data_IF_514261971670
#
_entry.id   IF_514261971670
#
_cell.length_a   1.000
_cell.length_b   1.000
_cell.length_c   1.000
_cell.angle_alpha   90.00
_cell.angle_beta   90.00
_cell.angle_gamma   90.00
#
_symmetry.space_group_name_H-M   'P 1'
#
loop_
_entity.id
_entity.type
_entity.pdbx_description
1 polymer ?
#
# COMPACT_ATOMS: atom_id res chain seq x y z
N UNK A 1 13.61 6.80 -21.96
CA UNK A 1 12.58 7.33 -21.96
C UNK A 1 11.62 5.98 -21.09
N UNK A 2 11.99 4.67 -20.60
CA UNK A 2 11.21 4.40 -19.42
C UNK A 2 11.32 4.81 -17.93
N UNK A 3 13.06 5.42 -17.81
CA UNK A 3 12.84 6.09 -16.52
C UNK A 3 12.07 6.98 -16.23
N UNK A 4 11.97 8.07 -17.35
CA UNK A 4 10.95 9.18 -16.77
C UNK A 4 9.21 8.51 -16.88
N UNK A 5 9.09 7.92 -17.47
CA UNK A 5 7.83 6.96 -17.31
C UNK A 5 7.74 6.29 -15.84
N UNK A 6 8.28 5.44 -15.10
CA UNK A 6 8.46 5.27 -13.43
C UNK A 6 8.63 6.51 -12.58
N UNK A 7 9.16 7.33 -12.99
CA UNK A 7 9.27 8.09 -11.89
C UNK A 7 8.07 9.04 -12.07
N UNK A 8 7.55 9.36 -13.05
CA UNK A 8 6.20 10.23 -13.15
C UNK A 8 4.93 8.99 -12.84
N UNK A 9 4.74 7.96 -12.98
CA UNK A 9 3.98 6.94 -12.22
C UNK A 9 4.35 7.17 -10.49
N UNK A 10 5.36 7.15 -9.96
CA UNK A 10 5.55 6.90 -8.71
C UNK A 10 5.53 7.87 -8.23
N UNK A 11 5.83 9.13 -8.78
CA UNK A 11 5.00 10.79 -8.07
C UNK A 11 3.75 11.21 -8.22
N UNK A 12 2.97 10.63 -9.24
CA UNK A 12 1.58 10.23 -9.36
C UNK A 12 0.96 9.71 -8.01
N UNK A 13 1.63 8.44 -8.07
CA UNK A 13 1.60 7.42 -6.87
C UNK A 13 1.85 8.35 -5.12
N UNK A 14 2.84 9.01 -5.14
CA UNK A 14 3.29 9.82 -4.10
C UNK A 14 1.76 10.57 -3.81
N UNK A 15 1.63 11.99 -4.92
CA UNK A 15 0.89 12.80 -4.86
C UNK A 15 -0.57 12.66 -4.31
N UNK A 16 -1.41 11.53 -5.09
CA UNK A 16 -2.55 11.08 -4.66
C UNK A 16 -2.86 10.94 -3.02
N UNK A 17 -1.31 9.91 -2.77
CA UNK A 17 -1.56 9.66 -1.15
C UNK A 17 -1.22 11.09 -0.26
N UNK A 18 -0.73 11.55 -1.02
CA UNK A 18 -0.49 13.15 0.17
C UNK A 18 -2.10 13.88 0.10
N UNK A 19 -2.71 13.35 -0.80
CA UNK A 19 -4.17 14.09 -0.67
C UNK A 19 -5.79 13.04 0.01
N UNK A 20 -4.39 11.84 0.66
CA UNK A 20 -5.65 11.33 1.06
C UNK A 20 -6.42 11.95 2.67
N UNK A 21 -5.66 12.01 3.45
CA UNK A 21 -5.66 12.92 4.64
C UNK A 21 -7.19 13.77 4.00
N UNK A 22 -7.51 14.27 3.08
CA UNK A 22 -8.83 15.06 2.68
C UNK A 22 -9.44 13.91 2.10
N UNK A 23 -9.43 13.53 1.74
CA UNK A 23 -10.52 12.12 1.77
C UNK A 23 -10.98 11.34 2.77
N UNK A 24 -9.93 10.98 3.21
CA UNK A 24 -10.39 10.06 4.57
C UNK A 24 -11.18 11.14 5.63
N UNK A 25 -10.84 12.12 5.90
CA UNK A 25 -11.39 13.56 7.10
C UNK A 25 -13.03 13.23 6.10
N UNK A 26 -13.25 12.85 5.13
CA UNK A 26 -14.69 12.65 5.16
C UNK A 26 -15.64 11.70 5.36
N UNK A 27 -15.00 10.78 5.59
CA UNK A 27 -15.36 9.19 6.60
C UNK A 27 -15.02 9.16 7.96
N UNK A 28 -14.50 10.42 8.44
CA UNK A 28 -13.82 10.26 9.75
C UNK A 28 -15.28 10.24 10.86
N UNK A 29 -16.47 10.18 10.55
CA UNK A 29 -17.88 9.77 11.08
C UNK A 29 -18.27 8.03 10.96
N UNK A 30 -17.29 7.25 10.44
CA UNK A 30 -17.56 5.67 10.29
C UNK A 30 -16.34 5.07 10.89
N UNK A 31 -16.61 3.73 11.22
CA UNK A 31 -15.65 3.20 12.20
C UNK A 31 -14.47 3.04 10.78
N UNK A 32 -13.12 2.66 11.26
CA UNK A 32 -12.11 3.21 10.54
C UNK A 32 -11.95 1.42 9.66
N UNK A 33 -12.18 0.23 10.84
CA UNK A 33 -12.25 -0.94 10.35
C UNK A 33 -13.41 -1.39 9.37
N UNK A 34 -14.39 -0.58 9.28
CA UNK A 34 -15.40 -0.93 7.76
C UNK A 34 -15.14 0.02 6.91
N UNK A 35 -14.15 1.30 7.03
CA UNK A 35 -13.30 2.10 5.69
C UNK A 35 -12.06 1.07 5.25
N UNK A 36 -11.76 0.16 5.94
CA UNK A 36 -10.65 -0.81 5.55
C UNK A 36 -11.57 -1.90 5.09
N UNK A 37 -12.63 -2.60 5.24
CA UNK A 37 -13.45 -3.32 4.59
C UNK A 37 -13.70 -3.11 3.33
N UNK A 38 -13.96 -2.11 3.14
CA UNK A 38 -14.71 -1.44 2.09
C UNK A 38 -13.33 -0.59 0.69
N UNK A 39 -12.44 -0.43 1.39
CA UNK A 39 -11.14 -0.16 0.62
C UNK A 39 -10.63 -1.30 -0.16
N UNK A 40 -11.10 -2.51 0.34
CA UNK A 40 -10.29 -3.59 0.03
C UNK A 40 -11.90 -4.48 -0.66
N UNK A 41 -13.03 -4.41 -0.29
CA UNK A 41 -13.94 -4.70 -1.17
C UNK A 41 -14.49 -4.35 -2.55
N UNK A 42 -14.63 -2.83 -2.39
CA UNK A 42 -14.76 -2.03 -3.64
C UNK A 42 -13.65 -1.86 -4.67
N UNK A 43 -12.29 -2.69 -3.88
CA UNK A 43 -11.12 -2.40 -5.48
C UNK A 43 -11.14 -3.93 -5.88
N UNK A 44 -12.36 -4.68 -6.01
CA UNK A 44 -11.92 -6.09 -6.80
C UNK A 44 -12.98 -5.43 -8.38
N UNK A 45 -13.90 -5.29 -7.94
CA UNK A 45 -14.90 -4.76 -9.19
C UNK A 45 -14.10 -3.74 -10.13
N UNK A 46 -13.09 -2.67 -9.30
CA UNK A 46 -12.45 -1.89 -10.29
C UNK A 46 -11.38 -2.55 -10.86
N UNK A 47 -10.12 -3.69 -10.07
CA UNK A 47 -9.62 -4.67 -10.69
C UNK A 47 -9.79 -5.30 -11.86
N UNK A 48 -11.25 -5.76 -11.27
CA UNK A 48 -11.92 -6.87 -12.16
C UNK A 48 -11.79 -6.21 -13.90
N UNK A 49 -12.52 -4.91 -13.69
CA UNK A 49 -12.71 -4.34 -14.88
C UNK A 49 -11.96 -3.92 -15.52
N UNK A 50 -10.31 -3.44 -15.18
CA UNK A 50 -9.43 -3.07 -15.51
C UNK A 50 -8.51 -4.24 -16.17
N UNK A 51 -8.16 -5.16 -15.51
CA UNK A 51 -8.20 -6.71 -16.08
C UNK A 51 -8.73 -7.59 -17.20
N UNK A 52 -10.38 -6.98 -17.05
CA UNK A 52 -11.03 -7.45 -18.03
C UNK A 52 -10.44 -6.94 -19.47
N UNK A 53 -10.63 -5.56 -19.76
CA UNK A 53 -10.53 -4.99 -20.61
C UNK A 53 -9.30 -4.79 -21.53
N UNK A 54 -7.92 -5.49 -20.35
CA UNK A 54 -6.77 -5.54 -21.10
C UNK A 54 -6.47 -6.80 -20.86
N UNK A 55 -5.92 -7.76 -22.66
CA UNK A 55 -5.78 -8.68 -22.88
C UNK A 55 -4.18 -9.28 -22.60
N UNK A 56 -3.50 -8.22 -22.41
CA UNK A 56 -2.03 -8.65 -21.79
C UNK A 56 -2.23 -8.73 -20.15
N UNK A 57 -3.05 -8.11 -19.64
CA UNK A 57 -3.44 -8.39 -18.22
C UNK A 57 -3.80 -9.74 -18.05
N UNK A 58 -4.75 -9.97 -18.49
CA UNK A 58 -5.43 -11.28 -18.58
C UNK A 58 -4.78 -12.23 -18.43
N UNK A 59 -3.24 -12.19 -19.71
CA UNK A 59 -2.52 -13.39 -19.97
C UNK A 59 -1.78 -13.37 -18.83
N UNK A 60 -1.47 -12.16 -18.35
CA UNK A 60 -0.29 -11.97 -16.86
C UNK A 60 -0.93 -12.65 -15.72
N UNK A 61 -2.62 -12.14 -15.38
CA UNK A 61 -3.58 -12.90 -14.45
C UNK A 61 -3.40 -13.93 -14.73
N UNK A 62 -3.26 -14.85 -15.56
CA UNK A 62 -3.78 -16.49 -15.72
C UNK A 62 -2.18 -17.21 -15.53
N UNK A 63 -1.27 -16.63 -16.10
CA UNK A 63 0.18 -16.80 -15.65
C UNK A 63 0.32 -16.97 -14.35
N UNK A 64 0.14 -15.79 -13.41
CA UNK A 64 0.34 -15.50 -12.11
C UNK A 64 -0.43 -17.01 -11.27
N UNK A 65 -1.59 -16.71 -11.21
CA UNK A 65 -2.58 -17.81 -10.53
C UNK A 65 -2.09 -19.30 -11.15
N UNK A 66 -1.55 -19.59 -12.23
CA UNK A 66 -0.78 -20.80 -12.69
C UNK A 66 0.61 -21.31 -11.97
N UNK A 67 0.93 -20.20 -11.59
CA UNK A 67 2.23 -20.49 -10.75
C UNK A 67 2.27 -20.80 -9.20
N UNK A 68 2.27 -21.81 -8.35
CA UNK A 68 2.25 -21.50 -6.80
C UNK A 68 3.11 -20.40 -6.20
N UNK A 69 4.01 -20.10 -6.91
CA UNK A 69 5.46 -19.46 -6.49
C UNK A 69 4.73 -18.14 -6.34
N UNK A 70 4.19 -17.33 -7.70
CA UNK A 70 3.92 -16.17 -8.00
C UNK A 70 2.72 -16.18 -6.99
N UNK A 71 1.28 -16.85 -6.62
CA UNK A 71 0.82 -17.18 -5.45
C UNK A 71 1.06 -17.05 -4.49
N UNK A 72 2.30 -17.38 -3.82
CA UNK A 72 3.11 -17.75 -2.50
C UNK A 72 3.51 -16.35 -2.59
N UNK A 73 3.90 -15.32 -3.31
CA UNK A 73 4.75 -14.11 -2.89
C UNK A 73 3.40 -13.25 -2.84
N UNK A 74 2.50 -13.85 -3.73
CA UNK A 74 1.39 -12.67 -3.85
C UNK A 74 0.60 -12.69 -2.51
N UNK A 75 -0.02 -13.63 -1.72
CA UNK A 75 -0.26 -13.83 -0.64
C UNK A 75 0.60 -13.20 0.42
N UNK A 76 1.60 -13.21 0.91
CA UNK A 76 2.71 -12.44 1.23
C UNK A 76 2.59 -10.93 1.22
N UNK A 77 2.60 -10.41 0.12
CA UNK A 77 2.57 -9.34 -0.24
C UNK A 77 0.95 -8.81 -0.11
N UNK A 78 -0.12 -9.97 -0.08
CA UNK A 78 -1.12 -9.41 0.82
C UNK A 78 -1.22 -9.10 2.12
N UNK A 79 -0.52 -9.92 2.77
CA UNK A 79 -0.33 -9.79 4.12
C UNK A 79 0.42 -8.47 4.35
N UNK A 80 1.38 -7.84 3.89
CA UNK A 80 2.13 -7.13 3.87
C UNK A 80 1.30 -5.73 3.63
N UNK A 81 0.77 -5.64 3.39
CA UNK A 81 -0.39 -4.53 2.40
C UNK A 81 -1.29 -4.02 3.10
N UNK A 82 -1.93 -5.70 3.82
CA UNK A 82 -3.38 -5.50 4.96
C UNK A 82 -2.74 -5.27 6.01
N UNK A 83 -1.63 -5.60 6.53
CA UNK A 83 -1.05 -4.86 8.39
C UNK A 83 -0.73 -3.41 7.97
N UNK A 84 0.04 -3.15 7.10
CA UNK A 84 0.30 -1.74 6.58
C UNK A 84 -0.58 -0.70 7.21
N UNK A 85 -1.96 -1.32 6.08
CA UNK A 85 -2.81 -0.36 6.26
C UNK A 85 -3.74 -0.11 7.59
N UNK A 86 -4.02 -1.60 7.94
CA UNK A 86 -4.43 -1.85 9.58
C UNK A 86 -3.53 -1.14 10.76
N UNK A 87 -2.11 -1.26 10.73
CA UNK A 87 -1.17 -0.36 11.15
C UNK A 87 -1.69 0.97 11.17
N UNK A 88 -1.83 1.74 9.88
CA UNK A 88 -1.87 3.13 9.93
C UNK A 88 -3.40 3.89 10.23
N UNK A 89 -4.50 3.24 10.12
CA UNK A 89 -5.45 3.13 10.73
C UNK A 89 -5.66 2.86 12.20
N UNK A 90 -4.65 2.04 12.78
CA UNK A 90 -4.31 1.64 14.40
C UNK A 90 -4.03 2.98 15.11
N UNK A 91 -3.02 3.78 13.92
CA UNK A 91 -2.23 5.33 14.35
C UNK A 91 -2.72 6.26 14.59
N UNK A 92 -4.01 6.28 13.18
CA UNK A 92 -4.64 7.80 13.71
C UNK A 92 -5.76 7.41 14.42
N UNK A 93 -6.51 6.10 14.75
CA UNK A 93 -7.43 6.07 16.22
C UNK A 93 -6.69 6.41 17.70
N UNK A 94 -5.80 6.11 17.24
CA UNK A 94 -4.52 6.19 18.67
C UNK A 94 -3.81 7.29 18.78
N UNK A 95 -4.25 8.53 17.77
CA UNK A 95 -3.69 9.98 17.87
C UNK A 95 -2.44 10.08 17.38
N UNK A 96 -1.81 8.90 17.26
CA UNK A 96 -0.28 8.71 16.37
C UNK A 96 0.08 8.84 14.95
N UNK A 97 -0.82 9.84 14.02
CA UNK A 97 -0.58 10.14 12.96
C UNK A 97 0.75 10.29 12.78
N UNK A 98 1.42 11.31 13.58
CA UNK A 98 3.01 11.78 13.11
C UNK A 98 3.45 10.62 13.50
N UNK A 99 3.22 9.71 14.16
CA UNK A 99 4.45 8.64 14.26
C UNK A 99 4.11 7.61 13.18
N UNK A 100 2.78 7.59 12.54
CA UNK A 100 2.39 6.47 11.12
C UNK A 100 3.19 7.06 10.11
N UNK A 101 3.22 8.76 10.08
CA UNK A 101 4.16 9.52 8.86
C UNK A 101 5.38 9.40 9.14
N UNK A 102 5.97 9.44 9.90
CA UNK A 102 7.63 8.70 10.58
C UNK A 102 7.58 7.68 9.96
N UNK A 103 7.04 6.69 9.77
CA UNK A 103 7.05 5.51 8.93
C UNK A 103 7.51 5.53 7.78
N UNK A 104 7.06 6.42 6.96
CA UNK A 104 6.79 6.82 5.64
C UNK A 104 8.42 7.50 5.30
N UNK A 105 9.45 7.60 6.12
CA UNK A 105 10.44 8.96 5.76
C UNK A 105 11.52 7.40 6.28
N UNK A 106 10.94 6.37 6.77
CA UNK A 106 11.74 5.33 7.01
C UNK A 106 11.73 4.33 5.37
N UNK A 107 10.86 4.45 4.76
CA UNK A 107 10.75 3.56 3.61
C UNK A 107 12.32 4.48 2.50
N UNK A 108 12.74 5.37 2.55
CA UNK A 108 13.79 5.52 1.50
C UNK A 108 14.97 4.50 2.03
N UNK A 109 15.54 4.54 3.32
CA UNK A 109 16.45 3.68 4.10
C UNK A 109 16.22 2.32 3.13
N UNK A 110 14.69 1.81 4.02
CA UNK A 110 14.51 -0.06 3.95
C UNK A 110 14.43 -0.01 2.17
N UNK A 111 13.63 0.39 1.63
CA UNK A 111 13.80 0.20 0.05
C UNK A 111 15.88 0.41 -0.60
N UNK A 112 16.36 1.38 -0.14
CA UNK A 112 17.74 1.18 -0.65
C UNK A 112 18.57 -0.25 -0.06
N UNK A 113 18.05 -0.34 0.82
CA UNK A 113 18.76 -1.44 1.74
C UNK A 113 18.28 -2.80 0.57
N UNK A 114 16.57 -2.73 0.49
CA UNK A 114 16.12 -3.95 -0.40
C UNK A 114 16.68 -4.04 -1.58
N UNK A 115 16.71 -2.61 -2.37
CA UNK A 115 17.82 -2.10 -3.18
C UNK A 115 19.26 -3.06 -3.81
N UNK A 116 19.94 -2.94 -2.90
CA UNK A 116 21.09 -3.24 -2.53
C UNK A 116 21.49 -4.87 -2.52
N UNK A 117 20.95 -5.29 -1.39
CA UNK A 117 20.54 -6.67 -0.80
C UNK A 117 19.77 -7.55 -2.08
N UNK A 118 18.80 -7.06 -2.53
CA UNK A 118 18.23 -8.00 -3.31
C UNK A 118 17.75 -8.08 -5.08
N UNK A 119 18.50 -6.77 -5.28
CA UNK A 119 18.72 -6.70 -6.45
C UNK A 119 20.22 -6.33 -7.38
N UNK A 120 21.08 -5.97 -5.96
CA UNK A 120 22.61 -5.57 -6.31
C UNK A 120 22.49 -4.64 -7.07
N UNK A 121 21.96 -3.16 -6.68
CA UNK A 121 22.15 -2.15 -7.08
C UNK A 121 22.94 -1.32 -6.83
N UNK A 122 23.74 -0.48 -7.52
CA UNK A 122 25.03 0.19 -6.97
C UNK A 122 24.20 1.62 -6.62
N UNK A 123 24.41 1.67 -5.09
CA UNK A 123 24.36 3.16 -4.60
C UNK A 123 25.27 4.42 -4.64
N UNK A 124 24.88 5.57 -5.11
CA UNK A 124 25.47 6.22 -5.89
C UNK A 124 26.39 7.41 -4.20
N UNK A 125 27.19 7.81 -4.23
CA UNK A 125 27.53 8.90 -3.49
C UNK A 125 26.77 9.51 -2.39
N UNK A 126 25.68 10.64 -3.49
CA UNK A 126 24.68 11.04 -3.01
C UNK A 126 23.71 10.60 -2.26
N UNK A 127 22.88 9.49 -3.14
CA UNK A 127 22.18 8.27 -2.42
C UNK A 127 22.91 7.88 -0.81
N UNK A 128 23.65 7.31 -0.62
CA UNK A 128 24.19 7.39 0.76
C UNK A 128 24.17 8.34 1.74
N UNK A 129 24.69 9.44 1.15
CA UNK A 129 24.52 10.88 1.92
C UNK A 129 22.86 11.17 2.55
N UNK A 130 21.88 10.53 1.45
CA UNK A 130 20.28 11.20 1.42
C UNK A 130 19.95 9.96 2.77
N UNK A 131 20.58 8.58 2.49
CA UNK A 131 19.69 7.33 3.54
C UNK A 131 20.57 8.05 4.68
N UNK A 132 21.62 8.39 4.96
CA UNK A 132 22.32 8.87 5.63
C UNK A 132 21.67 9.76 6.73
N UNK A 133 21.18 10.69 6.51
CA UNK A 133 20.42 12.08 6.98
C UNK A 133 19.33 11.39 7.27
N UNK A 134 18.52 10.75 6.36
CA UNK A 134 17.89 10.08 6.89
C UNK A 134 17.07 9.24 8.16
N UNK A 135 18.54 8.64 7.91
CA UNK A 135 18.75 7.51 9.07
C UNK A 135 19.08 8.46 10.31
N UNK A 136 19.65 9.57 10.24
CA UNK A 136 20.01 10.14 11.70
C UNK A 136 18.52 11.03 12.09
N UNK A 137 17.83 11.41 11.38
CA UNK A 137 16.44 11.81 11.59
C UNK A 137 15.34 11.01 12.43
N UNK A 138 15.59 10.02 11.73
CA UNK A 138 14.87 8.50 11.92
C UNK A 138 14.85 8.02 13.71
N UNK A 139 16.61 8.48 13.55
CA UNK A 139 16.78 7.98 15.21
C UNK A 139 16.77 9.06 16.17
N UNK A 140 16.78 10.08 15.79
CA UNK A 140 16.50 11.13 16.59
C UNK A 140 14.94 11.47 17.07
N UNK A 141 13.99 10.71 16.04
CA UNK A 141 12.96 10.85 16.40
C UNK A 141 12.21 9.97 17.56
N UNK A 142 13.17 8.06 17.40
CA UNK A 142 12.85 7.64 17.85
C UNK A 142 13.33 7.51 19.53
N UNK A 143 14.59 8.29 19.51
CA UNK A 143 15.20 8.91 21.12
C UNK A 143 15.10 10.11 21.09
N UNK A 144 14.18 10.98 20.87
CA UNK A 144 13.33 11.77 21.33
C UNK A 144 12.28 11.91 21.75
N UNK A 145 11.25 10.98 21.25
CA UNK A 145 10.03 10.70 22.28
C UNK A 145 10.19 10.05 23.01
N UNK A 146 8.27 10.30 23.84
CA UNK A 146 8.42 9.82 24.69
C UNK A 146 7.99 8.13 25.27
N UNK A 147 8.03 8.00 24.09
CA UNK A 147 7.41 6.59 23.72
C UNK A 147 8.06 5.94 22.44
N UNK A 148 8.57 4.17 22.11
CA UNK A 148 9.02 3.70 21.49
C UNK A 148 7.87 3.74 19.84
N UNK A 149 8.18 4.01 19.05
CA UNK A 149 7.40 4.47 17.76
C UNK A 149 7.22 3.43 16.87
N UNK A 150 6.47 2.09 17.67
CA UNK A 150 6.33 1.05 16.88
C UNK A 150 5.34 0.90 15.81
N UNK A 151 4.54 1.47 15.96
CA UNK A 151 3.39 1.73 14.86
C UNK A 151 4.00 2.23 13.23
N UNK A 152 5.15 3.44 13.32
CA UNK A 152 5.73 3.83 12.42
C UNK A 152 6.79 2.75 11.84
N UNK A 153 7.67 2.06 12.80
CA UNK A 153 8.37 0.89 12.30
C UNK A 153 7.83 -0.07 11.77
N UNK A 154 6.66 -0.39 11.94
CA UNK A 154 5.35 -1.58 11.35
C UNK A 154 5.27 -0.99 9.87
N UNK A 155 4.56 0.16 9.88
CA UNK A 155 4.07 1.19 8.71
C UNK A 155 5.12 1.22 7.81
N UNK A 156 6.20 1.58 7.95
CA UNK A 156 7.70 1.83 7.31
C UNK A 156 7.87 0.43 6.72
N UNK A 157 8.35 -0.35 7.27
CA UNK A 157 8.76 -1.84 7.14
C UNK A 157 8.17 -2.62 6.26
N UNK A 158 6.48 -2.89 6.77
CA UNK A 158 5.99 -3.67 5.63
C UNK A 158 5.36 -2.74 4.22
N UNK A 159 5.03 -1.51 4.34
CA UNK A 159 5.69 -0.68 2.77
C UNK A 159 6.62 -1.19 1.86
N UNK A 160 7.67 -1.31 2.80
CA UNK A 160 8.64 -1.04 2.00
C UNK A 160 9.20 -3.19 1.63
N UNK A 161 8.68 -3.44 2.21
CA UNK A 161 8.98 -4.80 1.98
C UNK A 161 8.12 -5.45 1.13
N UNK A 162 6.80 -4.71 1.21
CA UNK A 162 5.45 -4.95 0.19
C UNK A 162 6.19 -4.47 -1.56
N UNK A 163 6.62 -3.11 -1.67
CA UNK A 163 7.28 -2.68 -2.60
C UNK A 163 8.43 -3.51 -3.14
N UNK A 164 9.67 -3.89 -2.17
CA UNK A 164 10.76 -4.59 -2.91
C UNK A 164 10.10 -6.27 -3.33
N UNK A 165 9.19 -6.82 -2.16
CA UNK A 165 8.65 -7.98 -2.89
C UNK A 165 7.92 -7.97 -4.00
N UNK A 166 7.18 -6.99 -4.28
CA UNK A 166 6.79 -6.78 -6.01
C UNK A 166 6.97 -6.25 -7.12
N UNK A 167 8.15 -5.74 -6.56
CA UNK A 167 9.16 -5.56 -7.77
C UNK A 167 9.60 -6.97 -8.07
N UNK A 168 10.34 -8.05 -6.66
CA UNK A 168 11.24 -9.17 -7.63
C UNK A 168 9.97 -10.07 -8.33
N UNK A 169 8.50 -9.73 -8.41
CA UNK A 169 7.96 -10.75 -8.98
C UNK A 169 7.35 -10.85 -10.58
N UNK A 170 7.45 -11.65 -11.22
CA UNK A 170 7.25 -11.19 -12.67
C UNK A 170 5.34 -10.69 -13.07
N UNK A 171 4.62 -10.91 -11.94
CA UNK A 171 3.41 -10.25 -11.89
C UNK A 171 3.04 -9.27 -12.01
N UNK A 172 2.57 -8.38 -12.83
CA UNK A 172 2.34 -7.00 -13.31
C UNK A 172 1.58 -6.21 -12.01
N UNK A 173 1.50 -4.81 -12.17
CA UNK A 173 0.97 -4.53 -10.79
C UNK A 173 -0.43 -4.33 -10.83
N UNK A 174 -1.45 -3.88 -11.96
CA UNK A 174 -2.70 -4.62 -11.35
C UNK A 174 -3.24 -6.08 -12.09
N UNK A 175 -3.03 -6.81 -12.64
CA UNK A 175 -2.92 -7.90 -12.37
C UNK A 175 -2.73 -8.71 -10.87
N UNK A 176 -1.40 -8.11 -10.05
CA UNK A 176 -0.93 -8.74 -8.80
C UNK A 176 -2.18 -8.28 -8.39
N UNK A 177 -2.21 -6.46 -7.94
CA UNK A 177 -3.26 -6.03 -7.28
C UNK A 177 -4.70 -6.83 -7.06
N UNK A 178 -5.15 -7.41 -8.01
CA UNK A 178 -5.96 -8.08 -8.44
C UNK A 178 -6.18 -9.40 -7.40
N UNK A 179 -5.14 -10.16 -8.01
CA UNK A 179 -5.17 -11.51 -7.17
C UNK A 179 -4.89 -11.24 -5.59
N UNK A 180 -3.83 -9.98 -5.42
CA UNK A 180 -4.25 -9.79 -3.67
C UNK A 180 -5.12 -9.55 -2.95
N UNK A 181 -6.06 -8.75 -3.54
CA UNK A 181 -7.76 -8.06 -3.27
C UNK A 181 -8.33 -9.75 -3.52
N UNK A 182 -8.13 -10.24 -4.44
CA UNK A 182 -8.96 -11.69 -4.02
C UNK A 182 -8.41 -12.50 -3.16
N UNK A 183 -7.69 -12.93 -2.89
CA UNK A 183 -6.86 -13.73 -1.72
C UNK A 183 -7.19 -13.13 -0.46
N UNK A 184 -7.36 -11.84 -0.02
CA UNK A 184 -7.88 -10.95 1.15
C UNK A 184 -9.53 -11.15 1.22
N UNK A 185 -10.16 -11.41 -0.30
CA UNK A 185 -11.46 -11.28 0.26
C UNK A 185 -12.26 -12.38 0.81
N UNK A 186 -12.07 -13.53 1.18
CA UNK A 186 -12.83 -14.63 1.83
C UNK A 186 -12.80 -13.88 3.74
N UNK A 187 -11.40 -13.33 4.02
CA UNK A 187 -11.38 -13.01 5.39
C UNK A 187 -12.10 -11.42 5.61
N UNK A 188 -12.32 -10.87 4.87
CA UNK A 188 -12.38 -9.36 4.58
C UNK A 188 -14.10 -9.61 4.70
N UNK A 189 -14.86 -10.78 3.99
CA UNK A 189 -16.34 -11.14 4.32
C UNK A 189 -16.79 -12.14 5.30
N UNK A 190 -15.91 -12.54 6.09
CA UNK A 190 -16.19 -13.53 7.64
C UNK A 190 -15.68 -12.21 8.08
N UNK A 191 -14.70 -11.37 8.09
CA UNK A 191 -14.90 -9.71 9.41
C UNK A 191 -15.72 -9.13 8.88
N UNK A 192 -16.47 -8.71 7.73
CA UNK A 192 -17.82 -7.83 7.53
C UNK A 192 -18.90 -8.56 8.41
N UNK A 193 -18.95 -10.22 7.97
CA UNK A 193 -20.33 -10.74 8.91
C UNK A 193 -20.15 -10.65 10.19
N UNK A 194 -18.96 -10.98 10.78
CA UNK A 194 -18.57 -10.50 12.23
C UNK A 194 -18.76 -9.28 12.91
N UNK A 195 -18.29 -8.32 11.99
CA UNK A 195 -18.38 -6.58 12.48
C UNK A 195 -20.12 -6.68 12.49
N UNK A 196 -20.81 -6.95 11.04
CA UNK A 196 -22.47 -6.29 11.27
C UNK A 196 -22.91 -7.22 12.48
N UNK A 197 -22.52 -8.04 13.07
CA UNK A 197 -23.61 -8.65 14.30
C UNK A 197 -23.07 -8.43 15.23
N UNK A 198 -21.47 -7.19 15.32
CA UNK A 198 -21.72 -7.01 16.53
C UNK A 198 -21.63 -5.38 16.86
N UNK A 199 -21.73 -4.50 15.60
CA UNK A 199 -21.92 -3.01 15.03
C UNK A 199 -22.79 -2.81 13.86
N UNK A 200 -23.52 -1.98 13.81
CA UNK A 200 -23.88 -1.81 12.81
C UNK A 200 -23.19 -0.84 11.86
N UNK A 201 -23.38 -1.69 10.39
CA UNK A 201 -22.75 -0.84 9.06
C UNK A 201 -23.04 0.29 8.98
N UNK A 202 -22.37 1.25 8.45
CA UNK A 202 -22.54 2.57 7.85
C UNK A 202 -22.80 2.49 6.99
N UNK A 203 -22.24 1.93 5.70
CA UNK A 203 -23.13 1.56 4.45
C UNK A 203 -24.32 1.73 4.44
N UNK A 204 -25.38 1.72 3.49
CA UNK A 204 -26.58 1.89 3.70
C UNK A 204 -27.51 2.68 4.51
N UNK A 205 -26.82 2.80 5.92
CA UNK A 205 -27.62 3.04 7.16
C UNK A 205 -27.53 4.70 7.68
N UNK A 206 -26.64 4.98 6.80
CA UNK A 206 -26.46 6.70 7.14
C UNK A 206 -26.92 7.59 6.07
N UNK A 207 -26.20 7.68 4.91
CA UNK A 207 -26.28 8.93 3.91
C UNK A 207 -26.03 8.66 2.64
N UNK A 208 -26.86 8.81 1.71
CA UNK A 208 -26.23 8.21 0.40
C UNK A 208 -24.42 9.07 -0.04
N UNK A 209 -23.89 10.56 0.71
CA UNK A 209 -22.70 10.86 0.36
C UNK A 209 -21.85 9.35 1.10
N UNK A 210 -22.05 9.18 2.33
CA UNK A 210 -21.21 8.30 2.97
C UNK A 210 -21.34 6.73 2.08
N UNK A 211 -22.16 6.17 1.57
CA UNK A 211 -21.83 5.14 0.82
C UNK A 211 -21.06 5.40 -0.43
N UNK A 212 -21.44 6.37 -1.42
CA UNK A 212 -20.71 6.60 -2.24
C UNK A 212 -19.19 7.16 -1.93
N UNK A 213 -18.73 7.48 -0.98
CA UNK A 213 -17.44 8.09 -0.27
C UNK A 213 -16.55 6.20 -0.21
N UNK A 214 -17.64 5.62 0.32
CA UNK A 214 -17.21 4.33 0.77
C UNK A 214 -16.93 3.50 -0.64
N UNK A 215 -17.67 3.37 -1.50
CA UNK A 215 -17.91 2.91 -2.78
C UNK A 215 -16.53 3.24 -3.42
N UNK A 216 -16.40 4.68 -3.76
CA UNK A 216 -14.85 5.38 -4.46
C UNK A 216 -13.95 4.49 -3.63
N UNK A 217 -13.79 4.52 -2.39
CA UNK A 217 -12.37 4.27 -1.62
C UNK A 217 -11.84 2.83 -2.40
N UNK A 218 -12.40 2.18 -3.22
CA UNK A 218 -12.00 1.40 -3.83
C UNK A 218 -10.86 1.62 -4.96
N UNK A 219 -11.73 2.69 -5.39
CA UNK A 219 -10.64 3.32 -7.06
C UNK A 219 -9.71 4.52 -6.13
N UNK A 220 -9.86 5.09 -5.12
CA UNK A 220 -8.90 5.85 -4.26
C UNK A 220 -7.72 4.80 -3.94
N UNK A 221 -8.16 3.28 -3.72
CA UNK A 221 -7.01 2.58 -3.36
C UNK A 221 -6.35 2.18 -4.21
N UNK A 222 -6.79 2.10 -5.04
CA UNK A 222 -6.18 0.96 -6.58
C UNK A 222 -5.67 1.74 -7.19
N UNK A 223 -5.72 3.23 -7.78
CA UNK A 223 -5.12 3.97 -8.79
C UNK A 223 -3.67 4.57 -8.06
N UNK A 224 -3.49 4.83 -6.90
CA UNK A 224 -1.92 5.33 -6.64
C UNK A 224 -1.19 4.02 -6.23
N UNK A 225 -2.11 2.85 -6.01
CA UNK A 225 -1.34 1.64 -5.34
C UNK A 225 -0.47 0.69 -7.32
N UNK A 226 -1.47 0.89 -7.95
CA UNK A 226 -1.18 0.74 -9.27
C UNK A 226 0.08 1.88 -9.69
N UNK A 227 -0.09 2.99 -10.09
CA UNK A 227 0.62 3.96 -10.27
C UNK A 227 1.67 3.25 -9.64
N UNK A 228 2.11 3.30 -8.24
CA UNK A 228 3.69 3.10 -7.54
C UNK A 228 3.96 1.39 -7.60
N UNK A 229 3.40 0.72 -7.92
CA UNK A 229 3.71 -0.76 -8.17
C UNK A 229 4.09 -0.54 -9.46
N UNK A 230 3.39 -0.06 -10.62
CA UNK A 230 3.85 -0.07 -11.66
C UNK A 230 5.20 0.77 -11.90
N UNK A 231 5.58 2.01 -11.35
CA UNK A 231 6.52 2.80 -11.64
C UNK A 231 7.69 2.02 -10.56
N UNK A 232 7.28 1.31 -9.63
CA UNK A 232 8.86 0.51 -8.94
C UNK A 232 9.25 -0.44 -10.04
N UNK A 233 8.34 -1.26 -10.75
CA UNK A 233 8.98 -2.24 -11.75
C UNK A 233 9.83 -1.41 -12.67
N UNK A 234 9.48 -0.33 -13.25
CA UNK A 234 10.45 0.37 -13.90
C UNK A 234 12.00 1.23 -13.22
N UNK A 235 11.93 1.30 -12.41
CA UNK A 235 12.90 2.17 -11.44
C UNK A 235 13.61 1.20 -10.93
N UNK A 236 14.94 1.58 -10.18
CA UNK A 236 15.46 0.85 -9.53
C UNK A 236 15.11 1.29 -8.11
N UNK A 237 15.34 0.60 -6.85
CA UNK A 237 14.71 1.06 -5.53
C UNK A 237 15.05 1.88 -4.76
N UNK A 238 16.47 2.16 -5.08
CA UNK A 238 16.97 3.20 -4.60
C UNK A 238 17.06 4.64 -4.92
N UNK A 239 15.95 4.61 -6.16
CA UNK A 239 15.35 5.56 -6.78
C UNK A 239 13.95 5.99 -6.06
N UNK A 240 12.97 4.44 -6.23
CA UNK A 240 11.47 4.73 -5.98
C UNK A 240 12.11 5.11 -4.05
N UNK A 241 12.73 5.32 -3.42
CA UNK A 241 12.62 5.13 -2.16
C UNK A 241 13.39 7.07 -1.96
N UNK A 242 13.70 7.45 -3.12
CA UNK A 242 14.58 9.16 -2.51
C UNK A 242 13.42 9.95 -3.34
#
# INVERSE_FOLDING_TARGET
>A
CFMNKGIILVLSGYLMWGCFPLYWALLNHVNPSEVLVHRILWSVPVLFVLVYFKPSWQANFKLSISSRKELFFLFLTAILITINWGGYILAVNLGKVVEASMGYFLSPVINMMGGYIFFHERISRLKQWAVFFATIGALYYVFSGDSFPWLGLLIGFTFSSYGVARKAMVTSAVPGLYIETLLLLPFIIIFTLWFNSNYDLAIFNLNLSTDILLILAGVVTVVPLALFTGGAKLLPMTTVGI
#
